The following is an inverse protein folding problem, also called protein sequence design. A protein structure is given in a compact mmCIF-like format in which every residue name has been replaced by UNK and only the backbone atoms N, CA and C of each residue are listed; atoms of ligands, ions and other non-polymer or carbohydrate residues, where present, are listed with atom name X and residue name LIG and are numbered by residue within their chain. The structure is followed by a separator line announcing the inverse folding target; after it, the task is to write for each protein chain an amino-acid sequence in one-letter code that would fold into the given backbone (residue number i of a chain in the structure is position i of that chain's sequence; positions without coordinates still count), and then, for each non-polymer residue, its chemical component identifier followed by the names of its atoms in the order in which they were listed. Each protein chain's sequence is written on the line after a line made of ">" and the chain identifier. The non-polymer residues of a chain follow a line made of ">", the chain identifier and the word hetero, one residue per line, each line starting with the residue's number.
data_IF_783070276953
#
_entry.id   IF_783070276953
#
_cell.length_a   1.000
_cell.length_b   1.000
_cell.length_c   1.000
_cell.angle_alpha   90.00
_cell.angle_beta   90.00
_cell.angle_gamma   90.00
#
_symmetry.space_group_name_H-M   'P 1'
#
loop_
_entity.id
_entity.type
_entity.pdbx_description
1 polymer ?
#
# COMPACT_ATOMS: atom_id res chain seq x y z
N UNK A 1 23.86 17.89 -15.26
CA UNK A 1 22.95 17.92 -13.87
C UNK A 1 21.79 17.72 -14.19
N UNK A 2 21.53 16.45 -13.61
CA UNK A 2 20.71 15.27 -14.53
C UNK A 2 19.38 15.36 -13.41
N UNK A 3 17.85 15.29 -14.17
CA UNK A 3 16.72 15.15 -13.68
C UNK A 3 16.42 13.77 -13.41
N UNK A 4 17.05 13.19 -12.26
CA UNK A 4 16.97 12.11 -12.03
C UNK A 4 15.74 11.32 -11.98
N UNK A 5 14.90 11.52 -11.43
CA UNK A 5 13.50 11.18 -10.86
C UNK A 5 12.72 12.34 -10.78
N UNK A 6 11.43 12.60 -11.65
CA UNK A 6 10.32 13.34 -11.63
C UNK A 6 9.59 12.82 -10.73
N UNK A 7 9.26 12.80 -9.98
CA UNK A 7 8.36 12.37 -8.66
C UNK A 7 7.10 12.06 -9.18
N UNK A 8 6.43 10.73 -9.32
CA UNK A 8 4.59 11.00 -9.73
C UNK A 8 4.17 11.25 -8.34
N UNK A 9 2.39 11.56 -8.49
CA UNK A 9 1.90 12.03 -7.70
C UNK A 9 1.93 10.97 -6.22
N UNK A 10 1.97 11.09 -5.22
CA UNK A 10 2.21 10.23 -4.10
C UNK A 10 0.75 9.17 -3.92
N UNK A 11 1.27 8.08 -4.15
CA UNK A 11 -0.03 7.20 -3.80
C UNK A 11 0.19 6.11 -2.57
N UNK A 12 -0.30 6.22 -1.51
CA UNK A 12 0.05 5.34 -0.40
C UNK A 12 -1.35 4.39 -0.09
N UNK A 13 -0.36 2.90 0.17
CA UNK A 13 -1.58 1.57 0.09
C UNK A 13 -1.10 1.50 1.73
N UNK A 14 -1.83 0.17 1.95
CA UNK A 14 -1.91 -0.57 3.34
C UNK A 14 -1.79 -1.87 2.90
N UNK A 15 -1.28 -2.68 3.32
CA UNK A 15 -1.79 -4.46 3.30
C UNK A 15 -2.94 -4.96 4.35
N UNK A 16 -2.80 -5.78 5.07
CA UNK A 16 -4.02 -6.62 5.89
C UNK A 16 -3.51 -6.54 7.00
N UNK A 17 -2.11 -6.15 7.34
CA UNK A 17 -1.32 -6.79 8.92
C UNK A 17 -1.66 -5.44 10.33
N UNK A 18 -1.32 -4.42 9.45
CA UNK A 18 -1.71 -3.13 10.43
C UNK A 18 -2.35 -1.95 9.47
N UNK A 19 -3.76 -2.05 9.03
CA UNK A 19 -4.18 -0.83 8.54
C UNK A 19 -4.31 0.53 9.85
N UNK A 20 -4.43 0.18 10.87
CA UNK A 20 -4.45 1.88 12.14
C UNK A 20 -3.01 2.53 11.90
N UNK A 21 -2.09 1.55 11.65
CA UNK A 21 -0.92 2.03 11.19
C UNK A 21 -0.36 2.99 9.85
N UNK A 22 -1.15 2.47 8.79
CA UNK A 22 -1.12 3.46 7.37
C UNK A 22 -1.60 4.54 7.84
N UNK A 23 -3.27 4.27 8.56
CA UNK A 23 -3.56 5.26 8.54
C UNK A 23 -2.84 6.62 9.29
N UNK A 24 -2.36 5.94 10.67
CA UNK A 24 -1.78 7.18 11.81
C UNK A 24 -0.41 7.70 10.32
N UNK A 25 0.04 6.85 9.83
CA UNK A 25 1.27 7.57 8.83
C UNK A 25 0.74 8.14 7.47
N UNK A 26 -0.66 8.16 7.01
CA UNK A 26 -1.41 9.16 6.18
C UNK A 26 -2.39 10.31 6.71
N UNK A 27 -2.40 10.47 8.29
CA UNK A 27 -2.70 11.71 9.11
C UNK A 27 -1.52 11.79 8.91
N UNK A 28 -0.14 12.17 9.43
CA UNK A 28 0.70 12.58 9.52
C UNK A 28 1.26 13.80 7.93
N UNK A 29 1.62 12.55 7.53
CA UNK A 29 1.26 13.18 5.62
C UNK A 29 0.10 13.27 5.12
N UNK A 30 -0.98 13.94 5.43
CA UNK A 30 -2.03 14.67 4.82
C UNK A 30 -2.36 13.81 3.87
N UNK A 31 -2.28 12.30 3.48
CA UNK A 31 -2.91 11.26 2.77
C UNK A 31 -3.28 9.95 3.20
N UNK A 32 -4.42 9.98 3.36
CA UNK A 32 -5.08 8.50 3.78
C UNK A 32 -5.01 7.23 2.75
N UNK A 33 -4.50 5.71 3.34
CA UNK A 33 -4.58 4.89 2.24
C UNK A 33 -5.14 4.77 1.37
N UNK A 34 -4.68 4.50 0.12
CA UNK A 34 -5.49 4.34 -0.82
C UNK A 34 -6.90 2.84 -1.31
N UNK A 35 -7.50 2.41 -0.92
CA UNK A 35 -8.14 1.48 -1.12
C UNK A 35 -7.39 -0.10 -2.00
N UNK A 36 -6.92 -0.97 -1.07
CA UNK A 36 -6.73 -1.97 -1.85
C UNK A 36 -7.56 -2.95 -1.75
N UNK A 37 -8.69 -3.82 -2.60
CA UNK A 37 -9.03 -5.42 -2.37
C UNK A 37 -8.23 -6.15 -2.29
N UNK A 38 -8.20 -6.51 -0.78
CA UNK A 38 -7.37 -8.06 -0.23
C UNK A 38 -8.14 -9.15 0.26
N UNK A 39 -7.97 -10.43 -0.33
CA UNK A 39 -8.58 -11.71 0.01
C UNK A 39 -8.23 -12.69 0.03
N UNK A 40 -8.12 -13.41 0.96
CA UNK A 40 -7.80 -14.77 0.82
C UNK A 40 -8.63 -16.10 0.40
N UNK A 41 -8.63 -16.86 -0.44
CA UNK A 41 -9.02 -17.66 -0.92
C UNK A 41 -8.79 -18.89 -0.63
N UNK A 42 -9.98 -20.23 -0.66
CA UNK A 42 -10.23 -20.80 -0.01
C UNK A 42 -8.86 -22.20 0.26
N UNK A 43 -7.85 -22.29 -0.65
CA UNK A 43 -6.67 -23.04 -0.76
C UNK A 43 -5.17 -21.94 -0.43
N UNK A 44 -5.81 -20.65 0.55
CA UNK A 44 -4.82 -19.95 0.85
C UNK A 44 -4.02 -18.70 0.18
N UNK A 45 -4.71 -18.91 -1.42
CA UNK A 45 -3.86 -17.93 -2.21
C UNK A 45 -4.34 -16.78 -2.00
N UNK A 46 -3.49 -15.17 -1.67
CA UNK A 46 -4.04 -13.76 -1.65
C UNK A 46 -4.29 -13.43 -2.79
N UNK A 47 -5.53 -13.24 -3.20
CA UNK A 47 -6.34 -12.02 -4.17
C UNK A 47 -5.79 -10.32 -3.71
N UNK A 48 -5.49 -9.70 -4.75
CA UNK A 48 -5.28 -8.12 -4.33
C UNK A 48 -5.63 -7.64 -5.70
N UNK A 49 -6.24 -6.70 -5.61
CA UNK A 49 -6.55 -5.51 -6.57
C UNK A 49 -6.29 -4.19 -5.87
N UNK A 50 -5.98 -3.37 -7.00
CA UNK A 50 -5.43 -1.96 -6.01
C UNK A 50 -6.40 -1.08 -7.05
N UNK A 51 -7.66 -0.60 -5.98
CA UNK A 51 -8.66 0.11 -6.45
C UNK A 51 -8.60 1.42 -7.16
N UNK A 52 -7.11 2.00 -7.03
CA UNK A 52 -6.76 3.18 -7.98
C UNK A 52 -5.74 3.03 -9.22
N UNK A 53 -6.14 4.04 -9.43
CA UNK A 53 -4.84 4.21 -11.09
C UNK A 53 -3.29 4.23 -10.08
N UNK A 54 -2.87 3.76 -10.52
CA UNK A 54 -0.81 3.81 -9.97
C UNK A 54 -0.10 3.90 -10.65
N UNK A 55 -0.19 3.96 -12.40
CA UNK A 55 0.64 4.50 -13.24
C UNK A 55 1.02 5.83 -12.86
N UNK A 56 2.61 5.76 -13.05
CA UNK A 56 3.23 7.01 -12.78
C UNK A 56 3.14 7.66 -11.71
N UNK A 57 2.66 7.38 -10.59
CA UNK A 57 2.79 7.37 -9.25
C UNK A 57 3.74 6.80 -8.56
N UNK A 58 4.36 7.83 -7.38
CA UNK A 58 5.35 7.43 -6.63
C UNK A 58 4.78 6.29 -5.68
N UNK A 59 4.98 4.85 -5.55
CA UNK A 59 3.67 3.86 -4.75
C UNK A 59 4.48 3.90 -3.60
N UNK A 60 4.10 3.56 -2.02
CA UNK A 60 4.53 3.47 -1.08
C UNK A 60 3.02 2.22 -0.42
N UNK A 61 3.83 0.86 0.20
CA UNK A 61 2.77 0.18 0.45
C UNK A 61 3.56 -0.34 2.34
N UNK A 62 2.72 -0.02 3.20
CA UNK A 62 2.80 -0.37 4.55
C UNK A 62 2.18 -1.93 4.72
N UNK A 63 3.23 -2.59 5.22
CA UNK A 63 2.90 -4.02 5.26
C UNK A 63 3.56 -4.73 6.36
N UNK A 64 3.67 -4.18 7.84
CA UNK A 64 4.71 -5.22 8.54
C UNK A 64 4.57 -6.56 8.69
N UNK A 65 5.71 -7.42 8.40
CA UNK A 65 5.80 -8.80 8.57
C UNK A 65 5.70 -9.64 9.73
N UNK A 66 5.27 -9.18 10.57
CA UNK A 66 5.22 -9.86 12.17
C UNK A 66 4.47 -11.23 11.96
N UNK A 67 4.87 -12.13 12.62
CA UNK A 67 4.36 -13.64 12.19
C UNK A 67 3.00 -14.01 12.71
N UNK A 68 2.13 -14.50 11.37
CA UNK A 68 3.22 -15.46 10.78
C UNK A 68 3.49 -14.74 9.44
N UNK A 69 4.74 -14.33 9.09
CA UNK A 69 5.09 -13.63 7.96
C UNK A 69 5.07 -13.83 6.44
N UNK A 70 4.21 -15.16 6.60
CA UNK A 70 4.17 -15.92 5.14
C UNK A 70 2.67 -15.51 4.48
N UNK A 71 1.84 -15.25 5.66
CA UNK A 71 0.13 -15.13 5.45
C UNK A 71 -0.46 -13.64 4.48
#
# INVERSE_FOLDING_TARGET
>A
MDDTFRRGPLLLLAGRANRPLAGEIGEIIGKSPDGATIRQFADGEIFVRIDRNARGRDVFIVQPTDAPAEH
#
